data_IF_547733920784
#
_entry.id   IF_547733920784
#
_cell.length_a   1.000
_cell.length_b   1.000
_cell.length_c   1.000
_cell.angle_alpha   90.00
_cell.angle_beta   90.00
_cell.angle_gamma   90.00
#
_symmetry.space_group_name_H-M   'P 1'
#
loop_
_entity.id
_entity.type
_entity.pdbx_description
1 polymer ?
2 branched ?
3 water ?
#
# COMPACT_ATOMS: atom_id res chain seq x y z
N UNK A 12 23.53 7.44 -20.72
CA UNK A 12 22.69 7.34 -19.49
C UNK A 12 21.87 8.61 -19.30
N UNK A 13 22.51 9.76 -19.49
CA UNK A 13 21.80 11.02 -19.36
C UNK A 13 20.64 11.14 -20.34
N UNK A 14 20.82 10.57 -21.52
CA UNK A 14 19.81 10.60 -22.57
C UNK A 14 18.54 9.84 -22.17
N UNK A 15 18.71 8.64 -21.61
CA UNK A 15 17.57 7.83 -21.19
C UNK A 15 16.76 8.54 -20.10
N UNK A 16 17.45 9.31 -19.29
CA UNK A 16 16.80 10.05 -18.22
C UNK A 16 16.02 11.24 -18.81
N UNK A 17 16.51 11.78 -19.93
CA UNK A 17 15.82 12.88 -20.58
C UNK A 17 14.48 12.33 -21.06
N UNK A 18 14.52 11.15 -21.66
CA UNK A 18 13.29 10.54 -22.15
C UNK A 18 12.33 10.15 -21.02
N UNK A 19 12.86 9.74 -19.88
CA UNK A 19 12.01 9.33 -18.77
C UNK A 19 11.15 8.11 -19.16
N UNK A 20 10.06 7.89 -18.42
CA UNK A 20 9.18 6.75 -18.70
C UNK A 20 8.33 6.92 -19.94
N UNK A 21 8.00 5.81 -20.59
CA UNK A 21 7.17 5.86 -21.80
C UNK A 21 5.79 6.44 -21.46
N UNK A 22 5.24 7.21 -22.39
CA UNK A 22 3.94 7.79 -22.17
C UNK A 22 2.87 6.76 -21.87
N UNK A 23 3.04 5.55 -22.41
CA UNK A 23 2.06 4.50 -22.20
C UNK A 23 1.86 4.21 -20.72
N UNK A 24 2.95 4.27 -19.94
CA UNK A 24 2.90 3.99 -18.52
C UNK A 24 2.34 5.18 -17.73
N UNK A 25 1.35 4.93 -16.88
CA UNK A 25 0.77 6.00 -16.08
C UNK A 25 1.69 6.37 -14.92
N UNK A 26 1.53 7.57 -14.36
CA UNK A 26 2.37 8.00 -13.24
C UNK A 26 2.23 7.02 -12.07
N UNK A 27 1.03 6.48 -11.89
CA UNK A 27 0.77 5.54 -10.81
C UNK A 27 1.52 4.23 -10.98
N UNK A 28 1.50 3.70 -12.20
CA UNK A 28 2.19 2.47 -12.53
C UNK A 28 3.71 2.64 -12.45
N UNK A 29 4.23 3.74 -12.99
CA UNK A 29 5.67 3.94 -12.93
C UNK A 29 6.12 4.02 -11.48
N UNK A 30 5.34 4.73 -10.67
CA UNK A 30 5.63 4.90 -9.26
C UNK A 30 5.69 3.51 -8.59
N UNK A 31 4.64 2.73 -8.79
CA UNK A 31 4.56 1.38 -8.23
C UNK A 31 5.76 0.54 -8.67
N UNK A 32 5.98 0.45 -9.97
CA UNK A 32 7.10 -0.35 -10.47
C UNK A 32 8.43 0.13 -9.84
N UNK A 33 8.62 1.44 -9.73
CA UNK A 33 9.83 1.99 -9.13
C UNK A 33 9.97 1.58 -7.67
N UNK A 34 8.85 1.60 -6.96
CA UNK A 34 8.84 1.21 -5.56
C UNK A 34 9.21 -0.28 -5.44
N UNK A 35 8.73 -1.10 -6.37
CA UNK A 35 9.02 -2.52 -6.35
C UNK A 35 10.48 -2.85 -6.67
N UNK A 36 11.06 -2.15 -7.64
CA UNK A 36 12.46 -2.38 -8.00
C UNK A 36 13.32 -2.00 -6.80
N UNK A 37 12.99 -0.89 -6.14
CA UNK A 37 13.75 -0.47 -4.97
C UNK A 37 13.59 -1.49 -3.81
N UNK A 38 12.39 -2.03 -3.67
CA UNK A 38 12.11 -3.02 -2.62
C UNK A 38 12.99 -4.26 -2.82
N UNK A 39 13.02 -4.76 -4.06
CA UNK A 39 13.84 -5.93 -4.38
C UNK A 39 15.34 -5.61 -4.19
N UNK A 40 15.78 -4.49 -4.75
CA UNK A 40 17.17 -4.08 -4.64
C UNK A 40 17.60 -4.01 -3.17
N UNK A 41 16.81 -3.33 -2.35
CA UNK A 41 17.15 -3.17 -0.95
C UNK A 41 17.07 -4.47 -0.15
N UNK A 42 16.15 -5.35 -0.54
CA UNK A 42 16.03 -6.63 0.14
C UNK A 42 17.30 -7.43 -0.11
N UNK A 43 17.82 -7.37 -1.34
CA UNK A 43 19.03 -8.09 -1.66
C UNK A 43 20.21 -7.56 -0.88
N UNK A 44 20.33 -6.24 -0.80
CA UNK A 44 21.44 -5.65 -0.04
C UNK A 44 21.41 -6.11 1.42
N UNK A 45 20.25 -5.95 2.05
CA UNK A 45 20.04 -6.33 3.44
C UNK A 45 20.36 -7.82 3.66
N UNK A 46 20.02 -8.65 2.69
CA UNK A 46 20.29 -10.08 2.85
C UNK A 46 21.80 -10.35 2.86
N UNK A 47 22.55 -9.64 2.01
CA UNK A 47 24.00 -9.81 1.98
C UNK A 47 24.56 -9.40 3.36
N UNK A 48 24.19 -8.24 3.87
CA UNK A 48 24.69 -7.85 5.18
C UNK A 48 24.32 -8.89 6.26
N UNK A 49 23.07 -9.35 6.27
CA UNK A 49 22.67 -10.34 7.28
C UNK A 49 23.51 -11.62 7.12
N UNK A 50 23.80 -12.03 5.89
CA UNK A 50 24.60 -13.22 5.67
C UNK A 50 26.01 -13.02 6.22
N UNK A 51 26.60 -11.86 5.97
CA UNK A 51 27.95 -11.55 6.44
C UNK A 51 27.95 -11.51 7.96
N UNK A 52 26.88 -10.98 8.53
CA UNK A 52 26.76 -10.87 9.96
C UNK A 52 26.64 -12.25 10.58
N UNK A 53 25.83 -13.13 9.99
CA UNK A 53 25.68 -14.48 10.54
C UNK A 53 27.02 -15.18 10.48
N UNK A 54 27.67 -15.08 9.32
CA UNK A 54 28.97 -15.71 9.08
C UNK A 54 30.03 -15.22 10.05
N UNK A 55 29.93 -13.95 10.45
CA UNK A 55 30.91 -13.40 11.40
C UNK A 55 30.70 -13.97 12.80
N UNK A 56 29.45 -14.10 13.23
CA UNK A 56 29.18 -14.65 14.55
C UNK A 56 29.85 -16.01 14.64
N UNK A 57 29.66 -16.80 13.58
CA UNK A 57 30.20 -18.14 13.48
C UNK A 57 31.71 -18.20 13.72
N UNK A 58 32.46 -17.35 13.03
CA UNK A 58 33.91 -17.29 13.15
C UNK A 58 34.36 -16.50 14.37
N UNK A 59 33.45 -16.22 15.28
CA UNK A 59 33.81 -15.44 16.45
C UNK A 59 33.36 -16.06 17.76
N UNK A 60 32.94 -17.32 17.70
CA UNK A 60 32.47 -18.01 18.90
C UNK A 60 33.60 -18.33 19.88
N UNK A 61 34.85 -18.09 19.47
CA UNK A 61 36.00 -18.35 20.32
C UNK A 61 36.95 -17.16 20.43
N UNK A 62 36.40 -15.95 20.46
CA UNK A 62 37.19 -14.72 20.54
C UNK A 62 36.88 -13.96 21.84
N UNK A 63 37.62 -12.87 22.10
CA UNK A 63 37.41 -12.04 23.30
C UNK A 63 36.08 -11.26 23.24
N UNK A 64 35.50 -10.99 24.39
CA UNK A 64 34.23 -10.26 24.46
C UNK A 64 34.32 -8.97 23.66
N UNK A 65 35.20 -8.06 24.09
CA UNK A 65 35.37 -6.79 23.41
C UNK A 65 35.31 -6.93 21.89
N UNK A 66 36.12 -7.83 21.36
CA UNK A 66 36.15 -8.05 19.91
C UNK A 66 34.81 -8.51 19.35
N UNK A 67 34.19 -9.46 20.04
CA UNK A 67 32.90 -10.01 19.63
C UNK A 67 31.85 -8.89 19.68
N UNK A 68 32.00 -8.02 20.67
CA UNK A 68 31.08 -6.90 20.86
C UNK A 68 31.22 -5.89 19.73
N UNK A 69 32.47 -5.57 19.39
CA UNK A 69 32.77 -4.64 18.31
C UNK A 69 32.20 -5.17 17.00
N UNK A 70 32.06 -6.48 16.88
CA UNK A 70 31.51 -7.07 15.66
C UNK A 70 30.02 -6.68 15.56
N UNK A 71 29.31 -6.89 16.66
CA UNK A 71 27.90 -6.54 16.74
C UNK A 71 27.72 -5.08 16.30
N UNK A 72 28.44 -4.18 16.94
CA UNK A 72 28.34 -2.76 16.62
C UNK A 72 28.67 -2.47 15.16
N UNK A 73 29.58 -3.23 14.59
CA UNK A 73 29.97 -3.02 13.21
C UNK A 73 28.80 -3.30 12.25
N UNK A 74 28.28 -4.53 12.30
CA UNK A 74 27.16 -4.89 11.43
C UNK A 74 25.87 -4.15 11.73
N UNK A 75 25.67 -3.75 12.98
CA UNK A 75 24.47 -3.01 13.31
C UNK A 75 24.58 -1.57 12.79
N UNK A 76 25.82 -1.08 12.66
CA UNK A 76 26.05 0.26 12.14
C UNK A 76 25.86 0.28 10.64
N UNK A 77 26.27 -0.79 9.98
CA UNK A 77 26.11 -0.90 8.55
C UNK A 77 24.61 -0.89 8.23
N UNK A 78 23.82 -1.48 9.12
CA UNK A 78 22.37 -1.55 8.91
C UNK A 78 21.69 -0.20 9.20
N UNK A 79 22.22 0.52 10.20
CA UNK A 79 21.68 1.82 10.55
C UNK A 79 21.80 2.66 9.29
N UNK A 80 23.00 2.64 8.71
CA UNK A 80 23.30 3.37 7.50
C UNK A 80 22.38 2.91 6.37
N UNK A 81 22.24 1.60 6.22
CA UNK A 81 21.36 1.06 5.18
C UNK A 81 19.89 1.45 5.42
N UNK A 82 19.43 1.38 6.66
CA UNK A 82 18.05 1.74 6.98
C UNK A 82 17.82 3.22 6.62
N UNK A 83 18.77 4.07 7.00
CA UNK A 83 18.69 5.49 6.72
C UNK A 83 18.63 5.75 5.20
N UNK A 84 19.38 5.00 4.42
CA UNK A 84 19.38 5.16 2.96
C UNK A 84 18.02 4.76 2.40
N UNK A 85 17.45 3.69 2.95
CA UNK A 85 16.16 3.17 2.49
C UNK A 85 15.04 4.15 2.83
N UNK A 86 15.08 4.69 4.04
CA UNK A 86 14.06 5.65 4.48
C UNK A 86 14.12 6.94 3.63
N UNK A 87 15.32 7.45 3.40
CA UNK A 87 15.47 8.66 2.62
C UNK A 87 15.04 8.47 1.19
N UNK A 88 15.43 7.36 0.61
CA UNK A 88 15.09 7.01 -0.76
C UNK A 88 13.58 6.91 -0.92
N UNK A 89 12.91 6.36 0.09
CA UNK A 89 11.45 6.23 0.04
C UNK A 89 10.77 7.60 0.10
N UNK A 90 11.28 8.50 0.94
CA UNK A 90 10.74 9.84 1.09
C UNK A 90 10.87 10.61 -0.23
N UNK A 91 11.99 10.42 -0.92
CA UNK A 91 12.23 11.07 -2.19
C UNK A 91 11.29 10.53 -3.26
N UNK A 92 10.99 9.24 -3.22
CA UNK A 92 10.10 8.66 -4.22
C UNK A 92 8.68 9.21 -4.00
N UNK A 93 8.26 9.22 -2.74
CA UNK A 93 6.94 9.69 -2.38
C UNK A 93 6.73 11.17 -2.69
N UNK A 94 7.75 11.99 -2.48
CA UNK A 94 7.66 13.42 -2.74
C UNK A 94 7.47 13.67 -4.22
N UNK A 95 8.28 12.99 -5.04
CA UNK A 95 8.21 13.12 -6.48
C UNK A 95 6.85 12.70 -7.03
N UNK A 96 6.33 11.61 -6.52
CA UNK A 96 5.04 11.06 -6.94
C UNK A 96 3.88 11.99 -6.56
N UNK A 97 3.93 12.51 -5.34
CA UNK A 97 2.87 13.40 -4.88
C UNK A 97 2.84 14.69 -5.70
N UNK A 98 4.00 15.29 -5.89
CA UNK A 98 4.09 16.53 -6.64
C UNK A 98 3.52 16.34 -8.05
N UNK A 99 3.74 15.18 -8.64
CA UNK A 99 3.23 14.92 -9.97
C UNK A 99 1.73 14.65 -9.98
N UNK A 100 1.23 14.04 -8.91
CA UNK A 100 -0.19 13.74 -8.87
C UNK A 100 -0.99 15.04 -8.80
N UNK A 101 -0.53 15.96 -7.96
CA UNK A 101 -1.18 17.26 -7.80
C UNK A 101 -1.15 18.03 -9.12
N UNK A 102 -0.05 17.91 -9.86
CA UNK A 102 0.06 18.57 -11.13
C UNK A 102 -0.93 17.92 -12.12
N UNK A 103 -0.91 16.60 -12.16
CA UNK A 103 -1.78 15.86 -13.06
C UNK A 103 -3.26 16.22 -12.84
N UNK A 104 -3.66 16.31 -11.57
CA UNK A 104 -5.04 16.64 -11.27
C UNK A 104 -5.39 18.06 -11.68
N UNK A 105 -4.50 19.02 -11.45
CA UNK A 105 -4.81 20.36 -11.90
C UNK A 105 -4.87 20.39 -13.44
N UNK A 106 -3.99 19.66 -14.09
CA UNK A 106 -3.97 19.68 -15.56
C UNK A 106 -5.22 19.10 -16.21
N UNK A 107 -5.70 17.97 -15.71
CA UNK A 107 -6.88 17.34 -16.27
C UNK A 107 -8.12 18.20 -15.97
N UNK A 108 -8.13 18.85 -14.81
CA UNK A 108 -9.26 19.69 -14.48
C UNK A 108 -9.31 20.83 -15.49
N UNK A 109 -8.20 21.56 -15.62
CA UNK A 109 -8.11 22.68 -16.54
C UNK A 109 -8.44 22.27 -17.97
N UNK A 110 -8.09 21.04 -18.33
CA UNK A 110 -8.35 20.54 -19.68
C UNK A 110 -9.84 20.27 -19.88
N UNK A 111 -10.46 19.69 -18.87
CA UNK A 111 -11.87 19.38 -18.92
C UNK A 111 -12.68 20.70 -18.90
N UNK A 112 -12.22 21.71 -18.17
CA UNK A 112 -12.93 22.99 -18.12
C UNK A 112 -12.94 23.63 -19.51
N UNK A 113 -11.78 23.62 -20.16
CA UNK A 113 -11.70 24.17 -21.51
C UNK A 113 -12.66 23.38 -22.40
N UNK A 114 -12.65 22.06 -22.31
CA UNK A 114 -13.53 21.26 -23.12
C UNK A 114 -15.02 21.54 -22.89
N UNK A 115 -15.37 21.85 -21.65
CA UNK A 115 -16.76 22.14 -21.32
C UNK A 115 -17.10 23.50 -21.88
N UNK A 116 -16.19 24.45 -21.73
CA UNK A 116 -16.43 25.78 -22.25
C UNK A 116 -16.54 25.76 -23.77
N UNK A 117 -15.69 24.98 -24.43
CA UNK A 117 -15.72 24.94 -25.90
C UNK A 117 -16.99 24.35 -26.47
N UNK A 118 -17.64 23.47 -25.72
CA UNK A 118 -18.87 22.85 -26.18
C UNK A 118 -20.10 23.74 -25.92
N UNK A 119 -19.92 24.68 -25.01
CA UNK A 119 -20.99 25.64 -24.69
C UNK A 119 -20.90 26.78 -25.68
N UNK A 120 -19.69 27.04 -26.15
CA UNK A 120 -19.46 28.11 -27.11
C UNK A 120 -19.61 27.64 -28.56
N UNK A 121 -19.90 26.36 -28.75
CA UNK A 121 -20.07 25.80 -30.08
C UNK A 121 -21.23 26.49 -30.80
N UNK A 122 -20.98 26.98 -32.03
CA UNK A 122 -22.01 27.66 -32.82
C UNK A 122 -23.34 26.95 -32.62
N UNK A 123 -23.48 25.71 -33.14
CA UNK A 123 -24.77 25.08 -32.87
C UNK A 123 -24.52 24.19 -31.64
N UNK A 124 -24.73 24.73 -30.43
CA UNK A 124 -24.51 23.98 -29.19
C UNK A 124 -25.24 22.65 -29.20
N UNK A 125 -24.48 21.55 -29.14
CA UNK A 125 -25.08 20.23 -29.13
C UNK A 125 -25.09 19.68 -27.71
N UNK A 126 -26.28 19.30 -27.24
CA UNK A 126 -26.43 18.78 -25.90
C UNK A 126 -25.54 17.59 -25.60
N UNK A 127 -25.61 16.56 -26.45
CA UNK A 127 -24.81 15.35 -26.27
C UNK A 127 -23.38 15.69 -25.88
N UNK A 128 -22.79 16.64 -26.60
CA UNK A 128 -21.41 17.05 -26.35
C UNK A 128 -21.24 17.94 -25.11
N UNK A 129 -22.16 18.89 -24.92
CA UNK A 129 -22.09 19.76 -23.76
C UNK A 129 -22.17 18.92 -22.49
N UNK A 130 -23.12 17.99 -22.48
CA UNK A 130 -23.34 17.11 -21.35
C UNK A 130 -22.11 16.26 -21.07
N UNK A 131 -21.60 15.62 -22.12
CA UNK A 131 -20.42 14.77 -22.01
C UNK A 131 -19.23 15.57 -21.48
N UNK A 132 -19.09 16.80 -21.95
CA UNK A 132 -17.99 17.64 -21.52
C UNK A 132 -18.15 17.96 -20.03
N UNK A 133 -19.38 18.26 -19.63
CA UNK A 133 -19.65 18.57 -18.22
C UNK A 133 -19.28 17.40 -17.34
N UNK A 134 -19.55 16.20 -17.83
CA UNK A 134 -19.25 15.00 -17.07
C UNK A 134 -17.76 14.83 -16.85
N UNK A 135 -16.96 15.00 -17.92
CA UNK A 135 -15.52 14.86 -17.81
C UNK A 135 -15.00 15.87 -16.78
N UNK A 136 -15.55 17.07 -16.79
CA UNK A 136 -15.14 18.10 -15.84
C UNK A 136 -15.50 17.70 -14.38
N UNK A 137 -16.72 17.20 -14.19
CA UNK A 137 -17.15 16.77 -12.86
C UNK A 137 -16.29 15.60 -12.42
N UNK A 138 -15.92 14.75 -13.36
CA UNK A 138 -15.07 13.60 -13.03
C UNK A 138 -13.69 14.09 -12.58
N UNK A 139 -13.18 15.16 -13.19
CA UNK A 139 -11.88 15.68 -12.80
C UNK A 139 -11.97 16.25 -11.38
N UNK A 140 -13.08 16.92 -11.08
CA UNK A 140 -13.25 17.49 -9.74
C UNK A 140 -13.44 16.36 -8.71
N UNK A 141 -14.19 15.34 -9.10
CA UNK A 141 -14.44 14.20 -8.25
C UNK A 141 -13.10 13.57 -7.86
N UNK A 142 -12.21 13.51 -8.85
CA UNK A 142 -10.89 12.93 -8.65
C UNK A 142 -10.09 13.68 -7.58
N UNK A 143 -10.15 15.01 -7.62
CA UNK A 143 -9.40 15.78 -6.62
C UNK A 143 -10.04 15.58 -5.25
N UNK A 144 -11.37 15.59 -5.26
CA UNK A 144 -12.13 15.37 -4.04
C UNK A 144 -11.77 14.01 -3.41
N UNK A 145 -11.84 12.93 -4.19
CA UNK A 145 -11.52 11.60 -3.66
C UNK A 145 -10.08 11.50 -3.16
N UNK A 146 -9.16 12.17 -3.86
CA UNK A 146 -7.76 12.17 -3.47
C UNK A 146 -7.57 12.86 -2.14
N UNK A 147 -8.36 13.91 -1.91
CA UNK A 147 -8.28 14.63 -0.66
C UNK A 147 -8.77 13.70 0.45
N UNK A 148 -9.93 13.11 0.23
CA UNK A 148 -10.50 12.20 1.20
C UNK A 148 -9.60 11.00 1.45
N UNK A 149 -9.25 10.29 0.38
CA UNK A 149 -8.42 9.11 0.52
C UNK A 149 -7.13 9.39 1.30
N UNK A 150 -6.49 10.52 1.01
CA UNK A 150 -5.26 10.86 1.70
C UNK A 150 -5.51 11.08 3.18
N UNK A 151 -6.41 12.02 3.49
CA UNK A 151 -6.77 12.29 4.88
C UNK A 151 -7.11 10.96 5.53
N UNK A 152 -7.84 10.15 4.79
CA UNK A 152 -8.27 8.86 5.29
C UNK A 152 -7.09 7.92 5.63
N UNK A 153 -6.02 7.90 4.83
CA UNK A 153 -4.89 7.04 5.15
C UNK A 153 -4.04 7.61 6.30
N UNK A 154 -3.90 8.93 6.36
CA UNK A 154 -3.14 9.57 7.43
C UNK A 154 -3.76 9.23 8.79
N UNK A 155 -5.09 9.16 8.81
CA UNK A 155 -5.84 8.87 10.01
C UNK A 155 -5.47 7.53 10.66
N UNK A 156 -5.01 6.59 9.84
CA UNK A 156 -4.63 5.27 10.36
C UNK A 156 -3.15 5.20 10.71
N UNK A 157 -2.33 5.96 9.99
CA UNK A 157 -0.90 5.96 10.19
C UNK A 157 -0.44 6.83 11.37
N UNK A 158 -0.76 8.12 11.28
CA UNK A 158 -0.39 9.07 12.33
C UNK A 158 -1.57 9.92 12.73
N UNK A 159 -2.41 9.40 13.63
CA UNK A 159 -3.60 10.09 14.13
C UNK A 159 -3.37 11.52 14.58
N UNK A 160 -2.21 11.77 15.17
CA UNK A 160 -1.87 13.12 15.63
C UNK A 160 -1.79 14.08 14.46
N UNK A 161 -1.27 13.61 13.33
CA UNK A 161 -1.14 14.44 12.12
C UNK A 161 -2.48 14.59 11.39
N UNK A 162 -3.35 13.59 11.52
CA UNK A 162 -4.67 13.63 10.89
C UNK A 162 -5.48 14.76 11.53
N UNK A 163 -5.33 14.87 12.84
CA UNK A 163 -6.02 15.88 13.62
C UNK A 163 -5.61 17.29 13.17
N UNK A 164 -4.37 17.42 12.73
CA UNK A 164 -3.87 18.71 12.29
C UNK A 164 -4.24 19.06 10.85
N UNK A 165 -4.76 18.08 10.11
CA UNK A 165 -5.17 18.28 8.71
C UNK A 165 -6.66 18.62 8.59
N UNK A 166 -7.45 18.17 9.57
CA UNK A 166 -8.90 18.34 9.55
C UNK A 166 -9.39 19.62 8.91
N UNK A 167 -9.01 20.75 9.48
CA UNK A 167 -9.45 22.03 8.97
C UNK A 167 -9.06 22.19 7.51
N UNK A 168 -7.78 21.95 7.21
CA UNK A 168 -7.26 22.06 5.86
C UNK A 168 -8.09 21.27 4.84
N UNK A 169 -8.40 20.01 5.19
CA UNK A 169 -9.22 19.15 4.33
C UNK A 169 -10.61 19.76 4.14
N UNK A 170 -11.22 20.13 5.27
CA UNK A 170 -12.54 20.76 5.30
C UNK A 170 -12.58 21.97 4.35
N UNK A 171 -11.58 22.84 4.49
CA UNK A 171 -11.45 24.04 3.64
C UNK A 171 -11.29 23.62 2.18
N UNK A 172 -10.36 22.69 1.95
CA UNK A 172 -10.05 22.22 0.61
C UNK A 172 -11.28 21.66 -0.10
N UNK A 173 -12.07 20.84 0.60
CA UNK A 173 -13.27 20.27 0.01
C UNK A 173 -14.27 21.38 -0.35
N UNK A 174 -14.36 22.41 0.48
CA UNK A 174 -15.28 23.52 0.16
C UNK A 174 -14.80 24.25 -1.10
N UNK A 175 -13.49 24.47 -1.22
CA UNK A 175 -12.94 25.14 -2.40
C UNK A 175 -13.43 24.41 -3.65
N UNK A 176 -13.25 23.09 -3.66
CA UNK A 176 -13.68 22.27 -4.78
C UNK A 176 -15.17 22.43 -5.08
N UNK A 177 -16.01 22.25 -4.07
CA UNK A 177 -17.45 22.36 -4.27
C UNK A 177 -17.82 23.73 -4.83
N UNK A 178 -17.18 24.77 -4.32
CA UNK A 178 -17.48 26.13 -4.80
C UNK A 178 -17.01 26.29 -6.25
N UNK A 179 -15.87 25.66 -6.58
CA UNK A 179 -15.35 25.72 -7.95
C UNK A 179 -16.39 25.10 -8.88
N UNK A 180 -16.87 23.93 -8.49
CA UNK A 180 -17.88 23.23 -9.28
C UNK A 180 -19.13 24.07 -9.52
N UNK A 181 -19.64 24.71 -8.48
CA UNK A 181 -20.84 25.51 -8.66
C UNK A 181 -20.55 26.69 -9.57
N UNK A 182 -19.37 27.27 -9.45
CA UNK A 182 -18.98 28.38 -10.31
C UNK A 182 -19.00 27.89 -11.75
N UNK A 183 -18.29 26.77 -12.01
CA UNK A 183 -18.21 26.21 -13.37
C UNK A 183 -19.61 25.90 -13.90
N UNK A 184 -20.49 25.38 -13.07
CA UNK A 184 -21.85 25.07 -13.53
C UNK A 184 -22.57 26.37 -13.88
N UNK A 185 -22.06 27.48 -13.37
CA UNK A 185 -22.65 28.77 -13.63
C UNK A 185 -22.39 29.24 -15.07
N UNK A 186 -21.57 28.50 -15.81
CA UNK A 186 -21.28 28.84 -17.18
C UNK A 186 -22.51 28.49 -18.02
N UNK A 187 -23.31 27.55 -17.53
CA UNK A 187 -24.52 27.15 -18.21
C UNK A 187 -25.65 28.16 -17.98
N UNK A 188 -25.29 29.38 -17.57
CA UNK A 188 -26.30 30.40 -17.34
C UNK A 188 -26.41 31.32 -18.54
N UNK A 189 -25.33 31.41 -19.30
CA UNK A 189 -25.32 32.24 -20.49
C UNK A 189 -26.40 31.70 -21.42
N UNK A 190 -26.63 30.39 -21.37
CA UNK A 190 -27.64 29.74 -22.20
C UNK A 190 -28.67 29.11 -21.28
N UNK A 191 -29.65 29.92 -20.81
CA UNK A 191 -30.69 29.41 -19.91
C UNK A 191 -31.53 28.31 -20.55
N UNK A 192 -31.57 28.30 -21.87
CA UNK A 192 -32.34 27.32 -22.62
C UNK A 192 -31.70 25.95 -22.50
N UNK A 193 -30.44 25.85 -22.93
CA UNK A 193 -29.70 24.60 -22.90
C UNK A 193 -29.76 23.95 -21.52
N UNK A 194 -29.63 24.78 -20.50
CA UNK A 194 -29.67 24.31 -19.12
C UNK A 194 -30.96 23.53 -18.88
N UNK A 195 -32.04 23.99 -19.52
CA UNK A 195 -33.34 23.35 -19.38
C UNK A 195 -33.30 21.91 -19.86
N UNK A 196 -33.05 21.72 -21.16
CA UNK A 196 -33.00 20.38 -21.75
C UNK A 196 -32.09 19.48 -20.94
N UNK A 197 -30.98 20.04 -20.47
CA UNK A 197 -30.00 19.28 -19.70
C UNK A 197 -30.32 19.25 -18.20
N UNK A 198 -31.13 20.20 -17.75
CA UNK A 198 -31.51 20.32 -16.35
C UNK A 198 -31.57 19.00 -15.59
N UNK A 199 -32.39 18.04 -16.05
CA UNK A 199 -32.50 16.76 -15.37
C UNK A 199 -31.18 15.98 -15.38
N UNK A 200 -30.67 15.70 -16.56
CA UNK A 200 -29.42 14.96 -16.71
C UNK A 200 -28.28 15.51 -15.85
N UNK A 201 -28.20 16.83 -15.75
CA UNK A 201 -27.16 17.47 -14.92
C UNK A 201 -27.47 17.20 -13.45
N UNK A 202 -28.76 17.21 -13.13
CA UNK A 202 -29.23 16.97 -11.76
C UNK A 202 -28.78 15.60 -11.26
N UNK A 203 -28.96 14.57 -12.10
CA UNK A 203 -28.56 13.22 -11.74
C UNK A 203 -27.04 13.13 -11.58
N UNK A 204 -26.32 13.78 -12.48
CA UNK A 204 -24.87 13.77 -12.45
C UNK A 204 -24.33 14.33 -11.15
N UNK A 205 -24.80 15.52 -10.78
CA UNK A 205 -24.36 16.18 -9.56
C UNK A 205 -24.86 15.47 -8.30
N UNK A 206 -25.82 14.56 -8.48
CA UNK A 206 -26.39 13.84 -7.33
C UNK A 206 -25.76 12.47 -7.10
N UNK A 207 -24.92 12.05 -8.03
CA UNK A 207 -24.25 10.75 -7.92
C UNK A 207 -23.28 10.69 -6.75
N UNK A 208 -22.95 9.49 -6.28
CA UNK A 208 -22.00 9.33 -5.17
C UNK A 208 -20.63 9.04 -5.76
N UNK A 209 -20.65 8.69 -7.05
CA UNK A 209 -19.43 8.39 -7.79
C UNK A 209 -19.71 8.17 -9.28
N UNK A 210 -18.94 8.87 -10.12
CA UNK A 210 -19.09 8.76 -11.57
C UNK A 210 -17.95 7.97 -12.19
N UNK A 211 -18.25 6.80 -12.74
CA UNK A 211 -17.22 6.01 -13.39
C UNK A 211 -17.18 6.50 -14.84
N UNK A 212 -16.57 5.75 -15.77
CA UNK A 212 -16.50 6.15 -17.19
C UNK A 212 -17.86 6.43 -17.83
N UNK A 213 -18.80 5.49 -17.70
CA UNK A 213 -20.18 5.59 -18.23
C UNK A 213 -20.58 4.47 -19.18
N UNK A 214 -21.49 4.79 -20.10
CA UNK A 214 -21.97 3.84 -21.09
C UNK A 214 -22.69 4.55 -22.23
N UNK B 12 -26.28 -13.22 8.03
CA UNK B 12 -25.23 -12.66 8.92
C UNK B 12 -24.30 -13.76 9.45
N UNK B 13 -24.47 -14.11 10.72
CA UNK B 13 -23.64 -15.15 11.33
C UNK B 13 -23.33 -16.30 10.39
N UNK B 14 -24.31 -16.69 9.59
CA UNK B 14 -24.14 -17.79 8.65
C UNK B 14 -23.23 -17.40 7.50
N UNK B 15 -23.39 -16.17 7.01
CA UNK B 15 -22.54 -15.70 5.92
C UNK B 15 -21.10 -15.60 6.41
N UNK B 16 -20.94 -15.24 7.68
CA UNK B 16 -19.62 -15.11 8.26
C UNK B 16 -18.99 -16.52 8.37
N UNK B 17 -19.79 -17.52 8.75
CA UNK B 17 -19.31 -18.88 8.86
C UNK B 17 -18.73 -19.36 7.54
N UNK B 18 -19.50 -19.28 6.46
CA UNK B 18 -19.02 -19.69 5.15
C UNK B 18 -17.84 -18.81 4.74
N UNK B 19 -17.84 -17.56 5.18
CA UNK B 19 -16.76 -16.66 4.82
C UNK B 19 -16.56 -16.54 3.32
N UNK B 20 -15.35 -16.14 2.92
CA UNK B 20 -15.07 -15.95 1.51
C UNK B 20 -15.15 -17.22 0.68
N UNK B 21 -15.63 -17.10 -0.55
CA UNK B 21 -15.73 -18.27 -1.42
C UNK B 21 -14.33 -18.79 -1.74
N UNK B 22 -14.23 -20.05 -2.14
CA UNK B 22 -12.94 -20.65 -2.44
C UNK B 22 -12.30 -20.06 -3.69
N UNK B 23 -13.13 -19.50 -4.56
CA UNK B 23 -12.69 -18.90 -5.81
C UNK B 23 -11.90 -17.60 -5.58
N UNK B 24 -11.91 -17.12 -4.34
CA UNK B 24 -11.22 -15.88 -3.96
C UNK B 24 -10.05 -16.12 -3.02
N UNK B 25 -8.85 -15.78 -3.46
CA UNK B 25 -7.65 -15.96 -2.64
C UNK B 25 -7.60 -14.97 -1.48
N UNK B 26 -6.72 -15.24 -0.51
CA UNK B 26 -6.54 -14.37 0.64
C UNK B 26 -6.12 -12.96 0.17
N UNK B 27 -5.11 -12.92 -0.69
CA UNK B 27 -4.62 -11.67 -1.22
C UNK B 27 -5.77 -10.91 -1.90
N UNK B 28 -6.46 -11.58 -2.82
CA UNK B 28 -7.56 -10.92 -3.49
C UNK B 28 -8.59 -10.39 -2.45
N UNK B 29 -9.11 -11.26 -1.58
CA UNK B 29 -10.08 -10.83 -0.59
C UNK B 29 -9.59 -9.70 0.29
N UNK B 30 -8.30 -9.73 0.63
CA UNK B 30 -7.71 -8.70 1.46
C UNK B 30 -7.74 -7.31 0.80
N UNK B 31 -7.39 -7.25 -0.49
CA UNK B 31 -7.38 -5.99 -1.21
C UNK B 31 -8.79 -5.43 -1.29
N UNK B 32 -9.71 -6.30 -1.69
CA UNK B 32 -11.12 -5.98 -1.82
C UNK B 32 -11.73 -5.50 -0.51
N UNK B 33 -11.40 -6.14 0.61
CA UNK B 33 -11.96 -5.68 1.90
C UNK B 33 -11.36 -4.31 2.22
N UNK B 34 -10.08 -4.14 1.92
CA UNK B 34 -9.38 -2.88 2.17
C UNK B 34 -10.06 -1.78 1.35
N UNK B 35 -10.33 -2.07 0.07
CA UNK B 35 -11.00 -1.10 -0.81
C UNK B 35 -12.40 -0.76 -0.33
N UNK B 36 -13.17 -1.77 0.09
CA UNK B 36 -14.52 -1.52 0.57
C UNK B 36 -14.52 -0.65 1.82
N UNK B 37 -13.55 -0.87 2.72
CA UNK B 37 -13.46 -0.10 3.95
C UNK B 37 -13.07 1.35 3.66
N UNK B 38 -12.09 1.53 2.79
CA UNK B 38 -11.64 2.88 2.42
C UNK B 38 -12.80 3.67 1.79
N UNK B 39 -13.48 3.04 0.84
CA UNK B 39 -14.59 3.63 0.12
C UNK B 39 -15.72 4.08 1.07
N UNK B 40 -15.97 3.25 2.08
CA UNK B 40 -17.00 3.50 3.09
C UNK B 40 -16.61 4.68 3.97
N UNK B 41 -15.36 4.69 4.43
CA UNK B 41 -14.94 5.77 5.29
C UNK B 41 -14.80 7.08 4.51
N UNK B 42 -14.46 6.99 3.22
CA UNK B 42 -14.33 8.20 2.42
C UNK B 42 -15.71 8.88 2.36
N UNK B 43 -16.76 8.10 2.17
CA UNK B 43 -18.12 8.63 2.14
C UNK B 43 -18.55 9.21 3.47
N UNK B 44 -18.27 8.49 4.56
CA UNK B 44 -18.64 8.94 5.90
C UNK B 44 -18.02 10.31 6.20
N UNK B 45 -16.73 10.43 5.89
CA UNK B 45 -15.99 11.66 6.12
C UNK B 45 -16.59 12.80 5.28
N UNK B 46 -16.83 12.51 4.01
CA UNK B 46 -17.35 13.53 3.11
C UNK B 46 -18.66 14.12 3.66
N UNK B 47 -19.56 13.26 4.12
CA UNK B 47 -20.84 13.70 4.68
C UNK B 47 -20.61 14.64 5.86
N UNK B 48 -19.72 14.26 6.77
CA UNK B 48 -19.43 15.09 7.92
C UNK B 48 -18.91 16.45 7.46
N UNK B 49 -17.96 16.43 6.52
CA UNK B 49 -17.36 17.66 6.00
C UNK B 49 -18.41 18.57 5.38
N UNK B 50 -19.36 17.99 4.66
CA UNK B 50 -20.40 18.81 4.07
C UNK B 50 -21.31 19.40 5.18
N UNK B 51 -21.67 18.61 6.19
CA UNK B 51 -22.47 19.11 7.31
C UNK B 51 -21.74 20.31 7.97
N UNK B 52 -20.45 20.14 8.19
CA UNK B 52 -19.63 21.18 8.79
C UNK B 52 -19.67 22.47 7.93
N UNK B 53 -19.54 22.30 6.61
CA UNK B 53 -19.57 23.43 5.67
C UNK B 53 -20.95 24.10 5.74
N UNK B 54 -22.00 23.29 5.75
CA UNK B 54 -23.34 23.83 5.83
C UNK B 54 -23.51 24.60 7.16
N UNK B 55 -23.01 24.04 8.27
CA UNK B 55 -23.10 24.73 9.56
C UNK B 55 -22.32 26.05 9.50
N UNK B 56 -21.17 26.03 8.82
CA UNK B 56 -20.35 27.22 8.66
C UNK B 56 -21.11 28.37 7.99
N UNK B 57 -21.78 28.07 6.89
CA UNK B 57 -22.53 29.07 6.16
C UNK B 57 -23.62 29.64 7.06
N UNK B 58 -24.43 28.72 7.58
CA UNK B 58 -25.54 29.03 8.46
C UNK B 58 -25.22 29.87 9.71
N UNK B 59 -24.03 29.70 10.25
CA UNK B 59 -23.68 30.36 11.50
C UNK B 59 -22.84 31.62 11.44
N UNK B 60 -22.59 32.17 10.27
CA UNK B 60 -21.77 33.39 10.21
C UNK B 60 -22.11 34.39 11.30
N UNK B 61 -23.38 34.45 11.70
CA UNK B 61 -23.81 35.44 12.69
C UNK B 61 -24.13 35.03 14.13
N UNK B 62 -23.76 33.82 14.52
CA UNK B 62 -23.98 33.40 15.90
C UNK B 62 -22.85 34.03 16.69
N UNK B 63 -22.97 34.10 18.03
CA UNK B 63 -21.86 34.71 18.79
C UNK B 63 -20.61 33.81 18.71
N UNK B 64 -19.44 34.35 19.05
CA UNK B 64 -18.19 33.59 18.98
C UNK B 64 -18.21 32.28 19.77
N UNK B 65 -18.65 32.36 21.02
CA UNK B 65 -18.72 31.17 21.88
C UNK B 65 -19.49 30.03 21.22
N UNK B 66 -20.58 30.37 20.51
CA UNK B 66 -21.42 29.40 19.80
C UNK B 66 -20.73 28.93 18.53
N UNK B 67 -20.08 29.86 17.83
CA UNK B 67 -19.36 29.49 16.63
C UNK B 67 -18.29 28.45 17.05
N UNK B 68 -17.61 28.73 18.16
CA UNK B 68 -16.56 27.86 18.69
C UNK B 68 -17.11 26.49 19.02
N UNK B 69 -18.27 26.45 19.66
CA UNK B 69 -18.89 25.18 20.02
C UNK B 69 -19.20 24.37 18.75
N UNK B 70 -19.70 25.03 17.71
CA UNK B 70 -20.01 24.34 16.45
C UNK B 70 -18.76 23.68 15.89
N UNK B 71 -17.66 24.43 15.87
CA UNK B 71 -16.41 23.91 15.36
C UNK B 71 -15.96 22.67 16.14
N UNK B 72 -16.06 22.75 17.47
CA UNK B 72 -15.65 21.64 18.31
C UNK B 72 -16.52 20.41 18.02
N UNK B 73 -17.80 20.64 17.82
CA UNK B 73 -18.71 19.56 17.53
C UNK B 73 -18.25 18.72 16.32
N UNK B 74 -17.91 19.40 15.23
CA UNK B 74 -17.47 18.69 14.04
C UNK B 74 -16.06 18.09 14.17
N UNK B 75 -15.15 18.83 14.79
CA UNK B 75 -13.79 18.34 14.98
C UNK B 75 -13.83 17.10 15.89
N UNK B 76 -14.82 17.07 16.76
CA UNK B 76 -15.01 15.97 17.67
C UNK B 76 -15.59 14.74 16.97
N UNK B 77 -16.56 14.97 16.09
CA UNK B 77 -17.14 13.87 15.35
C UNK B 77 -16.05 13.27 14.45
N UNK B 78 -15.25 14.14 13.85
CA UNK B 78 -14.19 13.68 12.98
C UNK B 78 -13.14 12.88 13.75
N UNK B 79 -12.84 13.28 14.98
CA UNK B 79 -11.87 12.55 15.80
C UNK B 79 -12.37 11.12 15.99
N UNK B 80 -13.62 10.99 16.43
CA UNK B 80 -14.25 9.69 16.63
C UNK B 80 -14.10 8.88 15.32
N UNK B 81 -14.41 9.50 14.20
CA UNK B 81 -14.32 8.82 12.92
C UNK B 81 -12.87 8.42 12.61
N UNK B 82 -11.93 9.33 12.82
CA UNK B 82 -10.52 9.01 12.55
C UNK B 82 -10.06 7.82 13.39
N UNK B 83 -10.53 7.74 14.63
CA UNK B 83 -10.17 6.65 15.52
C UNK B 83 -10.83 5.34 15.10
N UNK B 84 -12.04 5.44 14.59
CA UNK B 84 -12.75 4.27 14.08
C UNK B 84 -11.96 3.79 12.86
N UNK B 85 -11.51 4.73 12.05
CA UNK B 85 -10.75 4.40 10.84
C UNK B 85 -9.46 3.64 11.18
N UNK B 86 -8.69 4.20 12.09
CA UNK B 86 -7.43 3.59 12.51
C UNK B 86 -7.61 2.15 13.02
N UNK B 87 -8.55 1.95 13.94
CA UNK B 87 -8.80 0.63 14.49
C UNK B 87 -9.12 -0.39 13.42
N UNK B 88 -10.03 0.00 12.53
CA UNK B 88 -10.49 -0.82 11.42
C UNK B 88 -9.33 -1.26 10.53
N UNK B 89 -8.46 -0.31 10.20
CA UNK B 89 -7.30 -0.59 9.36
C UNK B 89 -6.36 -1.57 10.06
N UNK B 90 -5.97 -1.22 11.28
CA UNK B 90 -5.08 -2.01 12.13
C UNK B 90 -5.56 -3.46 12.22
N UNK B 91 -6.86 -3.65 12.38
CA UNK B 91 -7.40 -4.99 12.47
C UNK B 91 -7.23 -5.71 11.13
N UNK B 92 -7.66 -5.08 10.05
CA UNK B 92 -7.55 -5.66 8.72
C UNK B 92 -6.11 -6.09 8.42
N UNK B 93 -5.17 -5.17 8.65
CA UNK B 93 -3.75 -5.42 8.42
C UNK B 93 -3.24 -6.56 9.30
N UNK B 94 -3.76 -6.60 10.52
CA UNK B 94 -3.36 -7.60 11.51
C UNK B 94 -3.81 -8.99 11.09
N UNK B 95 -5.07 -9.11 10.69
CA UNK B 95 -5.62 -10.37 10.24
C UNK B 95 -4.84 -10.91 9.04
N UNK B 96 -4.66 -10.06 8.03
CA UNK B 96 -3.96 -10.46 6.82
C UNK B 96 -2.55 -10.98 7.10
N UNK B 97 -1.83 -10.26 7.96
CA UNK B 97 -0.46 -10.64 8.28
C UNK B 97 -0.44 -12.03 8.92
N UNK B 98 -1.43 -12.31 9.78
CA UNK B 98 -1.54 -13.59 10.46
C UNK B 98 -1.81 -14.72 9.47
N UNK B 99 -2.72 -14.48 8.53
CA UNK B 99 -3.00 -15.51 7.55
C UNK B 99 -1.80 -15.75 6.63
N UNK B 100 -0.99 -14.72 6.41
CA UNK B 100 0.16 -14.91 5.53
C UNK B 100 1.19 -15.78 6.23
N UNK B 101 1.42 -15.51 7.51
CA UNK B 101 2.37 -16.29 8.29
C UNK B 101 1.87 -17.74 8.38
N UNK B 102 0.58 -17.91 8.64
CA UNK B 102 0.00 -19.23 8.78
C UNK B 102 0.18 -20.01 7.48
N UNK B 103 -0.09 -19.38 6.35
CA UNK B 103 0.07 -20.05 5.08
C UNK B 103 1.54 -20.48 4.87
N UNK B 104 2.46 -19.59 5.23
CA UNK B 104 3.89 -19.89 5.07
C UNK B 104 4.30 -21.08 5.94
N UNK B 105 3.85 -21.09 7.19
CA UNK B 105 4.15 -22.19 8.09
C UNK B 105 3.50 -23.46 7.59
N UNK B 106 2.26 -23.34 7.14
CA UNK B 106 1.56 -24.53 6.67
C UNK B 106 2.23 -25.14 5.45
N UNK B 107 2.69 -24.29 4.53
CA UNK B 107 3.34 -24.82 3.35
C UNK B 107 4.69 -25.44 3.72
N UNK B 108 5.38 -24.89 4.71
CA UNK B 108 6.65 -25.46 5.09
C UNK B 108 6.44 -26.84 5.72
N UNK B 109 5.43 -26.96 6.57
CA UNK B 109 5.17 -28.22 7.22
C UNK B 109 4.71 -29.27 6.24
N UNK B 110 3.91 -28.87 5.27
CA UNK B 110 3.44 -29.80 4.28
C UNK B 110 4.65 -30.33 3.51
N UNK B 111 5.48 -29.41 3.04
CA UNK B 111 6.67 -29.80 2.28
C UNK B 111 7.59 -30.68 3.14
N UNK B 112 7.72 -30.37 4.43
CA UNK B 112 8.57 -31.20 5.29
C UNK B 112 8.08 -32.65 5.32
N UNK B 113 6.77 -32.83 5.52
CA UNK B 113 6.18 -34.15 5.54
C UNK B 113 6.45 -34.85 4.19
N UNK B 114 6.31 -34.12 3.11
CA UNK B 114 6.54 -34.72 1.80
C UNK B 114 8.00 -35.17 1.65
N UNK B 115 8.92 -34.37 2.21
CA UNK B 115 10.34 -34.69 2.15
C UNK B 115 10.59 -35.96 2.97
N UNK B 116 10.00 -36.03 4.16
CA UNK B 116 10.18 -37.22 5.00
C UNK B 116 9.71 -38.48 4.27
N UNK B 117 8.48 -38.45 3.75
CA UNK B 117 7.89 -39.58 3.06
C UNK B 117 8.83 -40.12 1.99
N UNK B 118 9.27 -39.23 1.11
CA UNK B 118 10.18 -39.61 0.06
C UNK B 118 11.43 -40.29 0.62
N UNK B 119 11.93 -39.77 1.75
CA UNK B 119 13.11 -40.35 2.37
C UNK B 119 12.86 -41.72 2.99
N UNK B 120 11.67 -41.88 3.58
CA UNK B 120 11.34 -43.13 4.26
C UNK B 120 10.68 -44.18 3.33
N UNK B 121 11.01 -44.13 2.05
CA UNK B 121 10.47 -45.06 1.09
C UNK B 121 11.36 -46.29 0.97
N UNK B 122 10.73 -47.49 1.05
CA UNK B 122 11.40 -48.81 0.95
C UNK B 122 12.58 -48.52 0.04
N UNK B 123 12.36 -48.40 -1.30
CA UNK B 123 13.55 -48.05 -2.04
C UNK B 123 13.41 -46.56 -2.36
N UNK B 124 14.18 -45.70 -1.71
CA UNK B 124 14.09 -44.26 -1.99
C UNK B 124 14.33 -43.94 -3.46
N UNK B 125 13.70 -42.88 -3.96
CA UNK B 125 13.86 -42.53 -5.36
C UNK B 125 14.48 -41.16 -5.54
N UNK B 126 15.68 -41.16 -6.10
CA UNK B 126 16.43 -39.95 -6.33
C UNK B 126 15.60 -38.77 -6.78
N UNK B 127 14.86 -38.94 -7.89
CA UNK B 127 14.04 -37.85 -8.42
C UNK B 127 13.00 -37.37 -7.42
N UNK B 128 12.26 -38.31 -6.83
CA UNK B 128 11.21 -38.01 -5.87
C UNK B 128 11.72 -37.24 -4.64
N UNK B 129 12.84 -37.69 -4.09
CA UNK B 129 13.45 -37.05 -2.92
C UNK B 129 13.93 -35.65 -3.27
N UNK B 130 14.58 -35.53 -4.43
CA UNK B 130 15.12 -34.26 -4.86
C UNK B 130 14.04 -33.21 -5.06
N UNK B 131 12.92 -33.62 -5.64
CA UNK B 131 11.83 -32.69 -5.88
C UNK B 131 11.13 -32.32 -4.57
N UNK B 132 10.98 -33.27 -3.66
CA UNK B 132 10.34 -32.94 -2.40
C UNK B 132 11.25 -31.95 -1.64
N UNK B 133 12.56 -32.12 -1.78
CA UNK B 133 13.52 -31.24 -1.12
C UNK B 133 13.46 -29.85 -1.74
N UNK B 134 13.32 -29.77 -3.07
CA UNK B 134 13.22 -28.46 -3.72
C UNK B 134 12.01 -27.73 -3.12
N UNK B 135 10.90 -28.46 -3.02
CA UNK B 135 9.66 -27.91 -2.48
C UNK B 135 9.90 -27.34 -1.06
N UNK B 136 10.54 -28.13 -0.20
CA UNK B 136 10.83 -27.70 1.15
C UNK B 136 11.74 -26.47 1.18
N UNK B 137 12.81 -26.48 0.38
CA UNK B 137 13.72 -25.35 0.32
C UNK B 137 12.98 -24.10 -0.14
N UNK B 138 12.08 -24.25 -1.11
CA UNK B 138 11.31 -23.10 -1.58
C UNK B 138 10.43 -22.52 -0.47
N UNK B 139 9.78 -23.36 0.33
CA UNK B 139 8.96 -22.86 1.45
C UNK B 139 9.86 -22.08 2.45
N UNK B 140 11.06 -22.57 2.72
CA UNK B 140 11.96 -21.87 3.63
C UNK B 140 12.39 -20.52 3.06
N UNK B 141 12.65 -20.49 1.74
CA UNK B 141 13.05 -19.27 1.04
C UNK B 141 11.91 -18.26 1.09
N UNK B 142 10.68 -18.74 0.96
CA UNK B 142 9.55 -17.83 1.02
C UNK B 142 9.48 -17.23 2.42
N UNK B 143 9.83 -18.01 3.45
CA UNK B 143 9.79 -17.41 4.79
C UNK B 143 10.92 -16.38 4.88
N UNK B 144 12.05 -16.68 4.23
CA UNK B 144 13.19 -15.77 4.21
C UNK B 144 12.82 -14.46 3.51
N UNK B 145 12.20 -14.53 2.33
CA UNK B 145 11.80 -13.32 1.62
C UNK B 145 10.86 -12.52 2.50
N UNK B 146 9.84 -13.19 3.01
CA UNK B 146 8.86 -12.52 3.85
C UNK B 146 9.49 -11.79 5.03
N UNK B 147 10.43 -12.45 5.71
CA UNK B 147 11.13 -11.82 6.83
C UNK B 147 11.87 -10.53 6.39
N UNK B 148 12.59 -10.60 5.26
CA UNK B 148 13.35 -9.46 4.75
C UNK B 148 12.44 -8.35 4.24
N UNK B 149 11.37 -8.72 3.54
CA UNK B 149 10.45 -7.71 3.02
C UNK B 149 9.80 -6.90 4.14
N UNK B 150 9.41 -7.57 5.22
CA UNK B 150 8.76 -6.87 6.31
C UNK B 150 9.73 -5.86 6.91
N UNK B 151 10.97 -6.30 7.09
CA UNK B 151 11.99 -5.46 7.65
C UNK B 151 12.31 -4.29 6.71
N UNK B 152 12.46 -4.59 5.41
CA UNK B 152 12.74 -3.57 4.42
C UNK B 152 11.63 -2.49 4.46
N UNK B 153 10.38 -2.96 4.58
CA UNK B 153 9.23 -2.06 4.63
C UNK B 153 9.24 -1.16 5.88
N UNK B 154 9.48 -1.72 7.05
CA UNK B 154 9.51 -0.90 8.25
C UNK B 154 10.64 0.12 8.08
N UNK B 155 11.78 -0.29 7.54
CA UNK B 155 12.89 0.65 7.34
C UNK B 155 12.43 1.79 6.42
N UNK B 156 11.62 1.43 5.44
CA UNK B 156 11.14 2.42 4.48
C UNK B 156 10.21 3.48 5.06
N UNK B 157 9.32 3.07 5.97
CA UNK B 157 8.36 3.99 6.57
C UNK B 157 8.59 4.37 8.02
N UNK B 158 9.49 3.68 8.71
CA UNK B 158 9.71 3.96 10.14
C UNK B 158 11.12 3.56 10.54
N UNK B 159 12.10 4.44 10.33
CA UNK B 159 13.50 4.16 10.66
C UNK B 159 13.73 3.75 12.12
N UNK B 160 13.13 4.47 13.06
CA UNK B 160 13.31 4.17 14.47
C UNK B 160 12.87 2.76 14.79
N UNK B 161 11.70 2.40 14.28
CA UNK B 161 11.09 1.09 14.50
C UNK B 161 11.92 -0.04 13.88
N UNK B 162 12.59 0.25 12.78
CA UNK B 162 13.40 -0.76 12.09
C UNK B 162 14.67 -1.10 12.87
N UNK B 163 15.25 -0.09 13.51
CA UNK B 163 16.46 -0.27 14.32
C UNK B 163 16.20 -1.25 15.45
N UNK B 164 15.00 -1.17 16.02
CA UNK B 164 14.59 -2.04 17.12
C UNK B 164 14.37 -3.51 16.75
N UNK B 165 13.95 -3.80 15.53
CA UNK B 165 13.70 -5.19 15.16
C UNK B 165 14.92 -5.79 14.45
N UNK B 166 15.89 -4.94 14.17
CA UNK B 166 17.11 -5.36 13.48
C UNK B 166 17.70 -6.69 13.96
N UNK B 167 17.95 -6.79 15.27
CA UNK B 167 18.54 -7.99 15.86
C UNK B 167 17.60 -9.19 15.82
N UNK B 168 16.32 -8.91 15.94
CA UNK B 168 15.31 -9.95 15.92
C UNK B 168 15.25 -10.57 14.52
N UNK B 169 15.39 -9.73 13.50
CA UNK B 169 15.33 -10.18 12.11
C UNK B 169 16.54 -11.07 11.84
N UNK B 170 17.71 -10.58 12.23
CA UNK B 170 18.98 -11.29 12.07
C UNK B 170 18.87 -12.67 12.70
N UNK B 171 18.23 -12.75 13.87
CA UNK B 171 18.06 -14.00 14.59
C UNK B 171 17.06 -14.94 13.89
N UNK B 172 16.02 -14.33 13.33
CA UNK B 172 14.99 -15.05 12.60
C UNK B 172 15.61 -15.72 11.37
N UNK B 173 16.44 -14.98 10.63
CA UNK B 173 17.11 -15.53 9.46
C UNK B 173 17.99 -16.70 9.89
N UNK B 174 18.62 -16.57 11.05
CA UNK B 174 19.45 -17.65 11.57
C UNK B 174 18.58 -18.87 11.91
N UNK B 175 17.44 -18.63 12.53
CA UNK B 175 16.57 -19.73 12.88
C UNK B 175 16.19 -20.47 11.60
N UNK B 176 15.89 -19.73 10.54
CA UNK B 176 15.53 -20.37 9.29
C UNK B 176 16.66 -21.22 8.74
N UNK B 177 17.88 -20.67 8.74
CA UNK B 177 19.03 -21.40 8.24
C UNK B 177 19.28 -22.71 9.01
N UNK B 178 19.20 -22.66 10.34
CA UNK B 178 19.40 -23.86 11.14
C UNK B 178 18.34 -24.93 10.77
N UNK B 179 17.10 -24.52 10.53
CA UNK B 179 16.07 -25.48 10.16
C UNK B 179 16.44 -26.16 8.85
N UNK B 180 16.93 -25.38 7.89
CA UNK B 180 17.32 -25.96 6.62
C UNK B 180 18.49 -26.94 6.80
N UNK B 181 19.51 -26.57 7.59
CA UNK B 181 20.64 -27.47 7.81
C UNK B 181 20.19 -28.76 8.48
N UNK B 182 19.28 -28.63 9.45
CA UNK B 182 18.79 -29.78 10.18
C UNK B 182 17.93 -30.67 9.30
N UNK B 183 17.14 -30.05 8.43
CA UNK B 183 16.28 -30.80 7.52
C UNK B 183 17.14 -31.51 6.46
N UNK B 184 18.21 -30.87 6.03
CA UNK B 184 19.09 -31.50 5.04
C UNK B 184 19.79 -32.68 5.70
N UNK B 185 20.28 -32.44 6.91
CA UNK B 185 20.97 -33.49 7.65
C UNK B 185 20.26 -34.82 7.54
N UNK B 186 18.93 -34.77 7.40
CA UNK B 186 18.16 -35.99 7.28
C UNK B 186 18.55 -36.76 6.02
N UNK B 187 18.86 -36.03 4.95
CA UNK B 187 19.27 -36.63 3.70
C UNK B 187 20.66 -37.22 3.89
N UNK B 188 21.43 -36.64 4.80
CA UNK B 188 22.79 -37.11 5.08
C UNK B 188 22.79 -38.41 5.88
N UNK B 189 21.61 -39.00 6.05
CA UNK B 189 21.49 -40.26 6.78
C UNK B 189 21.55 -41.37 5.73
N UNK B 190 21.74 -40.98 4.48
CA UNK B 190 21.83 -41.90 3.36
C UNK B 190 22.99 -41.40 2.50
N UNK B 191 24.21 -41.83 2.83
CA UNK B 191 25.45 -41.45 2.13
C UNK B 191 25.32 -41.47 0.59
N UNK B 192 25.04 -42.66 0.05
CA UNK B 192 24.91 -42.79 -1.39
C UNK B 192 23.92 -41.77 -1.94
N UNK B 193 22.73 -41.70 -1.33
CA UNK B 193 21.71 -40.77 -1.78
C UNK B 193 22.26 -39.36 -1.71
N UNK B 194 22.95 -39.06 -0.62
CA UNK B 194 23.54 -37.75 -0.42
C UNK B 194 24.47 -37.40 -1.57
N UNK B 195 25.48 -38.23 -1.79
CA UNK B 195 26.44 -38.00 -2.87
C UNK B 195 25.72 -37.82 -4.20
N UNK B 196 24.83 -38.76 -4.52
CA UNK B 196 24.09 -38.71 -5.77
C UNK B 196 23.39 -37.37 -6.01
N UNK B 197 22.73 -36.86 -4.99
CA UNK B 197 22.02 -35.58 -5.12
C UNK B 197 22.90 -34.39 -4.80
N UNK B 198 24.14 -34.65 -4.39
CA UNK B 198 25.09 -33.61 -4.04
C UNK B 198 25.08 -32.43 -5.02
N UNK B 199 25.58 -32.62 -6.25
CA UNK B 199 25.59 -31.52 -7.21
C UNK B 199 24.22 -30.92 -7.54
N UNK B 200 23.19 -31.76 -7.50
CA UNK B 200 21.83 -31.29 -7.77
C UNK B 200 21.34 -30.45 -6.60
N UNK B 201 21.73 -30.85 -5.39
CA UNK B 201 21.35 -30.14 -4.18
C UNK B 201 22.00 -28.77 -4.11
N UNK B 202 23.32 -28.75 -4.27
CA UNK B 202 24.07 -27.51 -4.23
C UNK B 202 23.46 -26.42 -5.11
N UNK B 203 23.12 -26.78 -6.34
CA UNK B 203 22.55 -25.81 -7.26
C UNK B 203 21.28 -25.18 -6.67
N UNK B 204 20.48 -26.01 -5.99
CA UNK B 204 19.23 -25.55 -5.37
C UNK B 204 19.46 -24.54 -4.26
N UNK B 205 20.45 -24.83 -3.42
CA UNK B 205 20.78 -23.94 -2.32
C UNK B 205 21.27 -22.61 -2.86
N UNK B 206 22.29 -22.68 -3.71
CA UNK B 206 22.87 -21.48 -4.31
C UNK B 206 22.01 -20.96 -5.45
X LIG C 1 -7.57 7.47 -10.43
X LIG C 1 -7.73 7.67 -11.85
X LIG C 1 -8.50 6.66 -12.52
X LIG C 1 -8.83 7.34 -13.85
X LIG C 1 -9.58 8.52 -13.57
X LIG C 1 -9.66 9.61 -14.48
X LIG C 1 -8.61 9.22 -15.48
X LIG C 1 -10.86 9.57 -15.40
X LIG C 1 -9.13 10.94 -14.05
X LIG C 1 -9.86 6.37 -11.90
X LIG C 1 -10.33 5.12 -12.41
X LIG C 1 -11.65 5.21 -12.97
X LIG C 1 -12.49 6.13 -12.13
X LIG C 1 -11.56 5.72 -14.38
X LIG C 1 -12.28 3.85 -12.99
X LIG C 1 -9.78 6.29 -10.36
X LIG C 1 -11.12 6.36 -9.85
X LIG C 1 -11.37 5.27 -8.97
X LIG C 1 -10.39 5.32 -7.83
X LIG C 1 -11.22 3.98 -9.70
X LIG C 1 -12.77 5.36 -8.43
X LIG C 1 -8.96 7.46 -9.81
X LIG C 1 -8.83 7.36 -8.39
X LIG C 1 -8.90 8.66 -7.81
X LIG C 1 -10.14 8.76 -6.96
X LIG C 1 -7.69 8.90 -6.95
X LIG C 1 -8.94 9.70 -8.87
X LIG C 2 -4.84 6.91 -8.98
X LIG C 2 -5.48 6.32 -10.24
X LIG C 2 -4.95 4.90 -10.47
X LIG C 2 -4.77 4.88 -11.99
X LIG C 2 -4.23 6.30 -12.18
X LIG C 2 -4.34 6.73 -13.65
X LIG C 2 -4.60 8.31 -9.07
X LIG C 2 -2.41 8.40 -8.13
X LIG C 2 -4.34 3.55 -8.20
X LIG C 2 -5.21 2.26 -13.37
X LIG C 2 -3.62 8.47 -16.17
X LIG C 2 -6.90 6.23 -10.13
X LIG C 2 -2.72 8.20 -10.55
X LIG C 2 -6.37 4.90 -7.91
X LIG C 2 -4.62 4.32 -14.54
X LIG C 2 -5.84 8.56 -15.15
X LIG C 2 -5.86 3.89 -10.03
X LIG C 2 -3.27 10.29 -9.42
X LIG C 2 -6.55 2.50 -8.22
X LIG C 2 -2.91 2.62 -14.17
X LIG C 2 -4.21 10.30 -14.65
X LIG C 2 -3.79 3.90 -12.34
X LIG C 2 -5.13 7.09 -11.39
X LIG C 2 -3.91 8.09 -13.81
X LIG C 2 -3.27 8.80 -9.29
X LIG C 2 -5.78 3.72 -8.62
X LIG C 2 -4.13 3.29 -13.58
X LIG C 2 -4.39 8.84 -14.93
X LIG D 1 -0.37 3.60 1.18
X LIG D 1 -0.60 5.01 1.10
X LIG D 1 -0.02 5.66 -0.05
X LIG D 1 -0.45 7.13 -0.04
X LIG D 1 -1.56 7.27 0.85
X LIG D 1 -2.56 8.27 0.63
X LIG D 1 -1.80 9.37 -0.04
X LIG D 1 -3.53 7.91 -0.48
X LIG D 1 -3.10 9.00 1.81
X LIG D 1 -0.49 5.02 -1.37
X LIG D 1 0.24 5.57 -2.46
X LIG D 1 -0.61 6.06 -3.50
X LIG D 1 -1.79 6.75 -2.89
X LIG D 1 0.15 7.03 -4.35
X LIG D 1 -1.08 4.93 -4.36
X LIG D 1 -0.24 3.51 -1.30
X LIG D 1 -0.69 2.88 -2.50
X LIG D 1 0.41 2.49 -3.32
X LIG D 1 1.69 3.10 -2.81
X LIG D 1 0.18 2.97 -4.73
X LIG D 1 0.54 0.99 -3.31
X LIG D 1 -0.93 2.92 -0.07
X LIG D 1 -0.68 1.52 -0.01
X LIG D 1 -1.84 0.85 0.48
X LIG D 1 -2.99 1.08 -0.45
X LIG D 1 -1.56 -0.63 0.57
X LIG D 1 -2.18 1.37 1.85
X LIG D 2 1.32 1.99 3.22
X LIG D 2 1.72 3.23 2.41
X LIG D 2 3.21 3.26 2.04
X LIG D 2 3.25 4.77 1.75
X LIG D 2 2.71 5.22 3.11
X LIG D 2 2.30 6.69 3.16
X LIG D 2 1.93 2.03 4.51
X LIG D 2 1.82 -0.36 4.72
X LIG D 2 4.07 1.01 2.72
X LIG D 2 6.53 6.43 1.88
X LIG D 2 0.00 8.41 3.66
X LIG D 2 1.04 3.34 1.16
X LIG D 2 2.92 1.01 6.44
X LIG D 2 3.07 0.10 0.66
X LIG D 2 4.82 6.20 3.58
X LIG D 2 0.39 8.10 6.05
X LIG D 2 3.46 2.44 0.90
X LIG D 2 0.48 1.09 6.17
X LIG D 2 5.34 0.98 0.62
X LIG D 2 6.10 4.23 2.87
X LIG D 2 1.96 9.41 4.72
X LIG D 2 4.54 5.27 1.37
X LIG D 2 1.52 4.41 3.20
X LIG D 2 1.79 7.01 4.46
X LIG D 2 1.80 0.95 5.44
X LIG D 2 3.97 1.16 1.23
X LIG D 2 5.47 5.52 2.41
X LIG D 2 1.05 8.21 4.71
X LIG E 1 2.39 -12.95 -3.55
X LIG E 1 1.23 -13.48 -4.23
X LIG E 1 0.25 -12.45 -4.48
X LIG E 1 -0.93 -13.07 -5.21
X LIG E 1 -1.50 -14.15 -4.48
X LIG E 1 -2.59 -14.88 -5.05
X LIG E 1 -3.17 -15.51 -3.82
X LIG E 1 -3.73 -14.03 -5.46
X LIG E 1 -2.27 -16.14 -5.83
X LIG E 1 0.85 -11.36 -5.38
X LIG E 1 -0.12 -10.31 -5.52
X LIG E 1 -0.38 -10.07 -6.90
X LIG E 1 0.83 -9.48 -7.56
X LIG E 1 -0.73 -11.36 -7.57
X LIG E 1 -1.55 -9.12 -7.02
X LIG E 1 2.14 -10.80 -4.78
X LIG E 1 2.76 -9.89 -5.69
X LIG E 1 3.08 -8.67 -5.03
X LIG E 1 3.14 -8.88 -3.54
X LIG E 1 2.03 -7.65 -5.35
X LIG E 1 4.42 -8.19 -5.51
X LIG E 1 3.09 -11.96 -4.47
X LIG E 1 4.28 -11.48 -3.85
X LIG E 1 5.43 -12.19 -4.34
X LIG E 1 5.50 -12.07 -5.84
X LIG E 1 6.67 -11.59 -3.74
X LIG E 1 5.34 -13.63 -3.96
X LIG E 2 4.00 -12.27 -0.94
X LIG E 2 2.62 -12.87 -1.23
X LIG E 2 1.66 -12.83 -0.03
X LIG E 2 0.75 -14.02 -0.34
X LIG E 2 1.79 -15.03 -0.81
X LIG E 2 1.20 -16.02 -1.81
X LIG E 2 4.74 -13.12 -0.06
X LIG E 2 6.81 -13.93 -0.98
X LIG E 2 2.26 -11.19 1.96
X LIG E 2 -1.82 -13.16 0.36
X LIG E 2 3.35 -18.28 -3.88
X LIG E 2 1.96 -12.28 -2.35
X LIG E 2 6.62 -11.61 -0.22
X LIG E 2 2.56 -9.84 -0.07
X LIG E 2 -1.65 -15.50 -0.36
X LIG E 2 1.89 -18.94 -2.03
X LIG E 2 0.92 -11.60 0.01
X LIG E 2 6.61 -13.42 1.41
X LIG E 2 0.52 -9.60 1.27
X LIG E 2 -1.91 -14.96 2.01
X LIG E 2 0.92 -17.96 -4.05
X LIG E 2 0.12 -14.46 0.87
X LIG E 2 2.78 -14.27 -1.52
X LIG E 2 2.25 -16.64 -2.53
X LIG E 2 6.17 -13.02 0.03
X LIG E 2 1.56 -10.58 0.78
X LIG E 2 -1.29 -14.52 0.72
X LIG E 2 2.10 -17.94 -3.12
#
# INVERSE_FOLDING_TARGET
GSHMTPTPRPTDGVDIYFGMPGEISEHEGFLRAKMDLEERRMRQINEVMREWAMADNQSKNLPKADRQALNEHFQSILQTLEEQVSGERQRLVETHATRVIALINDQRRAALEGFLAALQADPPQAERVLLALRRYLRAEQKEQRHTLRHYQHVAAVDPEKAQQMRFQVHTHLQVIEERVNQSLGLLDQNPHLAQELRPQIQELLHSEHLGPSE
GSHMTPTPRPTDGVDIYFGMPGEISEHEGFLRAKMDLEERRMRQINEVMREWAMADNQSKNLPKADRQALNEHFQSILQTLEEQVSGERQRLVETHATRVIALINDQRRAALEGFLAALQADPPQAERVLLALRRYLRAEQKEQRHTLRHYQHVAAVDPEKAQQMRFQVHTHLQVIEERVNQSLGLLDQNPHLAQELRPQIQELLHSEHLGPSE
GU4 C1 O5 C5 C6 O6 S6 O22 O23 O21 C4 O4 S4 O25 O26 O24 C3 O3 S3 O28 O29 O27 C2 O2 S2 O11 O12 O10
YYJ C1 C2 C3 C4 C5 C6 O1 O1S1 O1S3 O1S4 O1S6 O2 O2S1 O2S3 O2S4 O2S6 O3 O3S1 O3S3 O3S4 O3S6 O4 O5 O6 S1 S3 S4 S6
GU4 C1 O5 C5 C6 O6 S6 O22 O23 O21 C4 O4 S4 O25 O26 O24 C3 O3 S3 O28 O29 O27 C2 O2 S2 O11 O12 O10
YYJ C1 C2 C3 C4 C5 C6 O1 O1S1 O1S3 O1S4 O1S6 O2 O2S1 O2S3 O2S4 O2S6 O3 O3S1 O3S3 O3S4 O3S6 O4 O5 O6 S1 S3 S4 S6
GU4 C1 O5 C5 C6 O6 S6 O22 O23 O21 C4 O4 S4 O25 O26 O24 C3 O3 S3 O28 O29 O27 C2 O2 S2 O11 O12 O10
YYJ C1 C2 C3 C4 C5 C6 O1 O1S1 O1S3 O1S4 O1S6 O2 O2S1 O2S3 O2S4 O2S6 O3 O3S1 O3S3 O3S4 O3S6 O4 O5 O6 S1 S3 S4 S6
#
